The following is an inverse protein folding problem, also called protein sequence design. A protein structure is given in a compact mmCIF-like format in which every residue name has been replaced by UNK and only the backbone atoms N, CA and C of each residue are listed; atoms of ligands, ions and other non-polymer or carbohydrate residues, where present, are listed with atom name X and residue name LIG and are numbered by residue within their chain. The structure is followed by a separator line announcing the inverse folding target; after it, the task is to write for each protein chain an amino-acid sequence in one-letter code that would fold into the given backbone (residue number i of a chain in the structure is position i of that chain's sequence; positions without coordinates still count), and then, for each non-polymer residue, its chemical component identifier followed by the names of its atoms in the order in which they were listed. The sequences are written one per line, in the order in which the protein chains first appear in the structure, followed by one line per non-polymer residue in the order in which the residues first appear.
data_IF_812108809727
#
_entry.id   IF_812108809727
#
_cell.length_a   1.000
_cell.length_b   1.000
_cell.length_c   1.000
_cell.angle_alpha   90.00
_cell.angle_beta   90.00
_cell.angle_gamma   90.00
#
_symmetry.space_group_name_H-M   'P 1'
#
loop_
_entity.id
_entity.type
_entity.pdbx_description
1 polymer ?
#
# COMPACT_ATOMS: atom_id res chain seq x y z
N UNK A 1 10.64 -5.74 18.48
CA UNK A 1 9.67 -4.96 18.64
C UNK A 1 8.69 -4.43 16.92
N UNK A 2 7.30 -4.50 17.72
CA UNK A 2 6.72 -3.81 16.75
C UNK A 2 6.82 -2.35 16.72
N UNK A 3 6.74 -1.74 15.52
CA UNK A 3 6.56 -0.78 15.05
C UNK A 3 5.33 -0.18 14.02
N UNK A 4 5.20 1.07 14.39
CA UNK A 4 4.02 1.44 13.13
C UNK A 4 4.38 2.29 12.84
N UNK A 5 5.68 2.92 12.82
CA UNK A 5 6.43 3.87 12.75
C UNK A 5 6.78 3.95 11.56
N UNK A 6 6.81 4.93 10.67
CA UNK A 6 7.48 5.02 9.36
C UNK A 6 8.95 6.00 9.76
N UNK A 7 9.81 5.93 8.47
CA UNK A 7 10.93 6.81 8.56
C UNK A 7 10.57 8.32 8.15
N UNK A 8 9.69 8.68 7.46
CA UNK A 8 9.78 10.26 6.88
C UNK A 8 8.20 10.30 7.74
N UNK A 9 8.19 11.48 8.79
CA UNK A 9 6.76 11.78 8.86
C UNK A 9 5.68 12.19 7.51
N UNK A 10 4.50 11.51 8.20
CA UNK A 10 3.70 11.94 6.94
C UNK A 10 3.59 10.52 5.68
N UNK A 11 4.31 9.96 6.01
CA UNK A 11 4.14 8.83 5.03
C UNK A 11 3.75 7.73 5.12
N UNK A 12 3.07 7.43 6.54
CA UNK A 12 2.04 6.66 7.17
C UNK A 12 0.67 7.07 6.17
N UNK A 13 0.06 8.14 6.59
CA UNK A 13 -1.16 8.70 6.04
C UNK A 13 -0.91 8.40 4.38
N UNK A 14 0.12 8.95 3.56
CA UNK A 14 0.31 8.54 2.10
C UNK A 14 0.12 6.76 1.57
N UNK A 15 0.67 6.15 2.67
CA UNK A 15 1.31 4.84 2.43
C UNK A 15 -0.42 4.44 2.23
N UNK A 16 -1.12 4.45 3.46
CA UNK A 16 -2.45 4.29 3.90
C UNK A 16 -3.38 4.55 2.37
N UNK A 17 -3.24 5.79 2.20
CA UNK A 17 -3.84 6.19 0.99
C UNK A 17 -3.78 5.59 -0.15
N UNK A 18 -2.53 5.45 -0.79
CA UNK A 18 -1.87 4.33 -1.61
C UNK A 18 -2.41 2.82 -1.69
N UNK A 19 -2.36 2.39 -0.49
CA UNK A 19 -3.32 1.29 -0.27
C UNK A 19 -4.78 1.32 -0.50
N UNK A 20 -5.37 2.06 -0.81
CA UNK A 20 -7.13 2.33 -0.73
C UNK A 20 -7.21 2.58 -2.30
N UNK A 21 -6.10 3.48 -2.69
CA UNK A 21 -6.42 3.70 -4.29
C UNK A 21 -6.35 2.30 -4.67
N UNK A 22 -4.62 1.60 -4.51
CA UNK A 22 -4.69 0.45 -5.34
C UNK A 22 -5.56 -0.41 -4.87
N UNK A 23 -6.05 -0.84 -3.94
CA UNK A 23 -7.27 -2.06 -3.87
C UNK A 23 -8.30 -1.49 -4.49
N UNK A 24 -8.95 -0.03 -5.02
CA UNK A 24 -9.44 0.01 -5.61
C UNK A 24 -9.71 -0.25 -7.36
N UNK A 25 -8.34 0.10 -7.61
CA UNK A 25 -7.85 -0.02 -9.24
C UNK A 25 -8.06 -1.78 -9.35
N UNK A 26 -7.83 -2.41 -8.25
CA UNK A 26 -7.67 -4.30 -8.63
C UNK A 26 -8.96 -4.69 -8.19
N UNK A 27 -9.86 -3.80 -7.74
CA UNK A 27 -11.03 -4.31 -7.01
C UNK A 27 -11.57 -5.00 -6.02
N UNK A 28 -10.45 -4.81 -5.35
CA UNK A 28 -10.61 -5.17 -3.93
C UNK A 28 -11.12 -3.93 -2.68
N UNK A 29 -12.05 -4.73 -1.89
CA UNK A 29 -13.18 -4.00 -1.47
C UNK A 29 -12.35 -3.99 0.24
N UNK A 30 -11.39 -2.98 0.51
CA UNK A 30 -11.44 -2.46 1.53
C UNK A 30 -11.93 -1.54 2.73
N UNK A 31 -12.05 -2.17 3.60
CA UNK A 31 -13.16 -0.95 4.88
C UNK A 31 -11.94 -0.11 5.54
N UNK A 32 -12.01 1.20 5.87
CA UNK A 32 -11.70 1.83 6.58
C UNK A 32 -11.61 0.89 8.25
N UNK A 33 -9.95 0.47 8.71
CA UNK A 33 -9.91 0.27 9.89
C UNK A 33 -9.67 -1.11 9.77
N UNK A 34 -10.87 -2.01 10.54
CA UNK A 34 -9.99 -3.24 10.85
C UNK A 34 -10.62 -4.13 9.28
N UNK A 35 -9.45 -4.39 8.59
CA UNK A 35 -9.49 -5.80 7.12
C UNK A 35 -9.19 -6.73 7.60
N UNK A 36 -9.84 -7.80 8.41
CA UNK A 36 -9.06 -8.72 8.92
C UNK A 36 -10.19 -10.41 8.76
N UNK A 37 -11.07 -9.50 7.93
CA UNK A 37 -12.05 -10.62 6.41
C UNK A 37 -11.59 -10.32 5.64
N UNK A 38 -10.34 -10.01 5.19
CA UNK A 38 -10.51 -10.02 3.57
C UNK A 38 -9.25 -11.18 3.44
N UNK A 39 -9.30 -11.55 2.49
CA UNK A 39 -9.04 -12.77 1.81
C UNK A 39 -7.49 -12.31 1.72
N UNK A 40 -6.54 -13.41 1.95
CA UNK A 40 -5.31 -13.73 1.71
C UNK A 40 -4.60 -13.34 0.24
N UNK A 41 -5.13 -13.75 -0.86
CA UNK A 41 -5.60 -13.52 -1.83
C UNK A 41 -5.52 -11.90 -2.33
N UNK A 42 -6.62 -11.44 -1.73
CA UNK A 42 -6.79 -9.99 -1.95
C UNK A 42 -5.85 -9.48 -1.31
N UNK A 43 -5.58 -9.67 -0.37
CA UNK A 43 -3.93 -8.54 0.47
C UNK A 43 -3.26 -8.78 -0.72
N UNK A 44 -2.74 -10.00 -0.72
CA UNK A 44 -1.05 -10.39 -1.84
C UNK A 44 -1.79 -9.29 -2.97
N UNK A 45 -2.33 -9.55 -3.73
CA UNK A 45 -2.48 -8.24 -4.86
C UNK A 45 -2.50 -7.05 -4.67
N UNK A 46 -3.16 -6.30 -3.43
CA UNK A 46 -2.83 -5.14 -3.25
C UNK A 46 -1.67 -4.80 -2.69
N UNK A 47 -1.19 -5.74 -1.94
CA UNK A 47 0.29 -5.57 -1.47
C UNK A 47 1.62 -5.61 -2.43
N UNK A 48 0.67 -6.41 -3.41
CA UNK A 48 2.15 -6.92 -4.48
C UNK A 48 1.89 -5.33 -5.58
N UNK A 49 0.69 -5.09 -5.61
CA UNK A 49 0.29 -3.96 -6.76
C UNK A 49 1.16 -3.03 -6.05
N UNK A 50 1.21 -2.57 -4.57
CA UNK A 50 1.53 -1.45 -4.03
C UNK A 50 3.22 -1.01 -4.27
N UNK A 51 3.66 -2.97 -3.82
CA UNK A 51 5.57 -2.69 -4.06
C UNK A 51 5.69 -2.47 -5.79
N UNK A 52 4.81 -2.44 -6.96
CA UNK A 52 5.16 -2.26 -8.13
C UNK A 52 5.50 -0.88 -8.19
N UNK A 53 4.43 -0.35 -7.27
CA UNK A 53 4.35 1.48 -7.58
C UNK A 53 5.21 1.63 -6.69
N UNK A 54 5.53 1.42 -6.02
CA UNK A 54 6.80 1.99 -5.20
C UNK A 54 7.73 2.08 -5.97
N UNK A 55 7.81 0.62 -6.19
CA UNK A 55 9.26 0.60 -6.91
C UNK A 55 9.38 1.50 -8.06
N UNK A 56 8.34 1.34 -8.89
CA UNK A 56 8.04 2.38 -10.42
C UNK A 56 8.72 3.32 -10.11
N UNK A 57 8.16 4.33 -8.87
CA UNK A 57 8.74 5.23 -8.71
C UNK A 57 9.97 5.64 -8.09
N UNK A 58 10.54 4.72 -7.14
CA UNK A 58 12.22 4.25 -6.79
C UNK A 58 13.09 4.37 -8.67
N UNK A 59 12.51 3.97 -8.83
CA UNK A 59 12.97 3.73 -10.56
C UNK A 59 12.79 5.68 -11.21
N UNK A 60 12.45 5.84 -11.35
CA UNK A 60 12.10 7.31 -12.04
C UNK A 60 12.89 7.67 -11.61
N UNK A 61 12.80 7.88 -9.98
CA UNK A 61 13.56 9.09 -8.71
C UNK A 61 15.20 9.02 -9.43
N UNK A 62 15.89 7.13 -9.65
CA UNK A 62 16.93 6.82 -9.47
C UNK A 62 17.26 7.58 -11.31
N UNK A 63 16.85 7.43 -12.35
CA UNK A 63 16.84 7.65 -13.12
C UNK A 63 17.15 8.63 -13.54
N UNK A 64 17.05 9.96 -12.70
CA UNK A 64 16.96 11.45 -13.02
C UNK A 64 18.91 11.82 -13.43
#
# INVERSE_FOLDING_TARGET
MSNNSTLIPGAKEALNKLKFETASEVGVNLKNGYNGDIKARDAGIVGGTMVRKLVGMAEQSLSR
#
